data_IF_412021009546
#
_entry.id   IF_412021009546
#
_cell.length_a   1.000
_cell.length_b   1.000
_cell.length_c   1.000
_cell.angle_alpha   90.00
_cell.angle_beta   90.00
_cell.angle_gamma   90.00
#
_symmetry.space_group_name_H-M   'P 1'
#
loop_
_entity.id
_entity.type
_entity.pdbx_description
1 polymer ?
#
# COMPACT_ATOMS: atom_id res chain seq x y z
N UNK A 1 26.28 12.74 88.29
CA UNK A 1 27.40 11.78 88.17
C UNK A 1 27.96 10.96 87.09
N UNK A 2 29.26 12.35 87.32
CA UNK A 2 30.47 11.83 87.17
C UNK A 2 30.54 10.70 86.68
N UNK A 3 31.39 10.51 85.22
CA UNK A 3 32.58 11.38 84.99
C UNK A 3 33.57 11.11 83.28
N UNK A 4 34.34 12.42 83.32
CA UNK A 4 35.11 12.37 82.14
C UNK A 4 36.40 11.00 82.29
N UNK A 5 36.80 11.05 80.87
CA UNK A 5 38.28 10.92 81.19
C UNK A 5 38.78 11.31 79.66
N UNK A 6 39.65 12.23 79.37
CA UNK A 6 40.45 12.52 78.45
C UNK A 6 41.54 11.78 78.08
N UNK A 7 41.95 11.54 76.60
CA UNK A 7 43.20 11.36 76.90
C UNK A 7 43.86 11.44 74.83
N UNK A 8 43.79 12.32 74.30
CA UNK A 8 45.47 12.73 73.71
C UNK A 8 46.20 12.66 73.60
N UNK A 9 46.73 13.23 72.16
CA UNK A 9 48.18 12.71 71.09
C UNK A 9 48.30 12.03 70.11
N UNK A 10 48.37 12.38 68.70
CA UNK A 10 49.19 11.28 67.74
C UNK A 10 49.42 12.09 66.66
N UNK A 11 49.88 13.41 66.54
CA UNK A 11 50.12 14.30 64.85
C UNK A 11 50.80 13.47 63.97
N UNK A 12 50.71 12.56 62.98
CA UNK A 12 51.68 12.38 61.47
C UNK A 12 51.19 13.13 60.23
N UNK A 13 51.63 14.20 60.04
CA UNK A 13 51.74 14.72 58.56
C UNK A 13 51.75 13.65 57.51
N UNK A 14 51.46 13.36 56.88
CA UNK A 14 51.71 12.78 55.59
C UNK A 14 51.42 13.57 54.32
N UNK A 15 51.70 14.67 53.61
CA UNK A 15 52.02 15.22 52.40
C UNK A 15 51.01 13.93 51.27
N UNK A 16 49.70 14.15 50.72
CA UNK A 16 49.50 13.27 49.39
C UNK A 16 48.63 13.93 48.69
N UNK A 17 49.41 13.90 47.23
CA UNK A 17 49.10 14.38 46.50
C UNK A 17 47.88 14.53 45.61
N UNK A 18 46.91 15.64 44.99
CA UNK A 18 45.54 15.49 44.85
C UNK A 18 45.57 15.33 43.34
N UNK A 19 45.33 14.41 42.57
CA UNK A 19 45.34 14.08 41.69
C UNK A 19 43.96 14.36 41.12
N UNK A 20 43.56 15.16 40.53
CA UNK A 20 42.79 15.93 39.77
C UNK A 20 42.16 15.16 38.69
N UNK A 21 41.06 14.20 38.89
CA UNK A 21 40.50 13.56 37.53
C UNK A 21 39.12 14.41 36.88
N UNK A 22 39.91 15.15 35.70
CA UNK A 22 38.50 15.79 35.38
C UNK A 22 38.47 14.64 34.39
N UNK A 23 36.96 14.39 34.91
CA UNK A 23 35.54 13.72 33.94
C UNK A 23 35.62 14.75 33.14
N UNK A 24 36.01 14.47 31.88
CA UNK A 24 35.41 14.77 30.53
C UNK A 24 34.32 14.52 30.02
N UNK A 25 33.12 13.88 30.62
CA UNK A 25 31.78 13.78 30.18
C UNK A 25 31.60 13.99 28.73
N UNK A 26 31.53 13.14 27.76
CA UNK A 26 31.63 13.34 26.45
C UNK A 26 30.00 13.03 26.20
N UNK A 27 29.07 14.04 26.39
CA UNK A 27 27.93 14.34 25.95
C UNK A 27 27.43 13.80 24.40
N UNK A 28 27.12 12.44 24.37
CA UNK A 28 27.30 11.90 22.71
C UNK A 28 25.90 12.46 22.73
N UNK A 29 25.53 13.44 21.60
CA UNK A 29 24.09 13.80 20.72
C UNK A 29 23.61 12.35 21.46
N UNK A 30 22.37 12.82 22.13
CA UNK A 30 21.07 11.59 21.78
C UNK A 30 20.60 11.43 20.41
N UNK A 31 21.14 10.21 19.72
CA UNK A 31 20.52 9.95 18.67
C UNK A 31 18.84 9.98 18.68
N UNK A 32 18.25 10.42 17.88
CA UNK A 32 16.71 10.44 17.78
C UNK A 32 17.03 8.61 17.06
N UNK A 33 16.05 7.96 17.65
CA UNK A 33 15.50 6.83 17.43
C UNK A 33 14.94 7.14 16.09
N UNK A 34 16.00 6.22 15.06
CA UNK A 34 15.38 5.86 13.85
C UNK A 34 14.33 4.79 13.75
N UNK A 35 13.42 4.84 13.30
CA UNK A 35 12.01 3.88 12.83
C UNK A 35 13.39 2.88 12.73
N UNK A 36 13.06 1.95 13.41
CA UNK A 36 14.07 0.45 13.37
C UNK A 36 13.39 0.23 11.67
N UNK A 37 13.87 -0.31 10.43
CA UNK A 37 13.45 -0.94 9.34
C UNK A 37 12.77 -2.35 10.15
N UNK A 38 11.28 -2.27 9.61
CA UNK A 38 10.89 -3.86 10.45
C UNK A 38 12.04 -5.21 9.57
N UNK A 39 12.03 -6.08 10.38
CA UNK A 39 12.56 -6.68 9.83
C UNK A 39 11.47 -7.60 8.72
N UNK A 40 12.73 -7.71 7.74
CA UNK A 40 12.26 -8.45 6.05
C UNK A 40 11.31 -10.21 6.83
N UNK A 41 10.46 -9.92 6.00
CA UNK A 41 10.00 -11.17 6.05
C UNK A 41 8.54 -11.89 7.14
N UNK A 42 8.02 -13.10 7.17
CA UNK A 42 6.90 -13.05 7.74
C UNK A 42 5.57 -12.83 7.02
N UNK A 43 4.28 -13.53 7.84
CA UNK A 43 3.33 -13.58 7.07
C UNK A 43 2.19 -12.48 7.85
N UNK A 44 1.28 -11.57 6.94
CA UNK A 44 0.38 -10.69 7.80
C UNK A 44 -1.10 -11.25 7.23
N UNK A 45 -1.80 -11.44 8.53
CA UNK A 45 -3.44 -11.92 8.25
C UNK A 45 -4.33 -10.78 8.20
N UNK A 46 -5.00 -10.13 7.41
CA UNK A 46 -5.85 -9.41 7.11
C UNK A 46 -7.67 -9.92 7.12
N UNK A 47 -7.98 -9.55 8.12
CA UNK A 47 -9.64 -10.10 8.29
C UNK A 47 -10.79 -9.43 7.77
N UNK A 48 -11.40 -9.90 6.48
CA UNK A 48 -12.26 -9.19 5.85
C UNK A 48 -13.85 -9.76 6.41
N UNK A 49 -14.91 -9.06 5.82
CA UNK A 49 -16.23 -9.67 6.11
C UNK A 49 -16.82 -10.14 4.80
N UNK A 50 -16.32 -10.54 3.65
CA UNK A 50 -16.59 -11.12 2.46
C UNK A 50 -15.85 -11.36 1.17
N UNK A 51 -15.33 -12.56 0.42
CA UNK A 51 -14.87 -12.51 -0.73
C UNK A 51 -14.85 -11.49 -1.47
N UNK A 52 -13.95 -10.86 -1.89
CA UNK A 52 -13.89 -9.74 -3.67
C UNK A 52 -15.11 -10.64 -4.78
N UNK A 53 -15.70 -9.87 -4.62
CA UNK A 53 -16.57 -9.58 -6.18
C UNK A 53 -16.03 -10.05 -7.37
N UNK A 54 -14.88 -9.47 -7.76
CA UNK A 54 -14.17 -10.17 -8.70
C UNK A 54 -12.48 -9.60 -8.44
N UNK A 55 -11.60 -10.68 -9.38
CA UNK A 55 -10.44 -10.39 -9.52
C UNK A 55 -10.01 -9.60 -10.60
N UNK A 56 -11.20 -9.36 -11.40
CA UNK A 56 -11.18 -8.52 -12.52
C UNK A 56 -11.07 -7.02 -12.22
N UNK A 57 -10.09 -6.02 -12.30
CA UNK A 57 -9.98 -4.79 -11.64
C UNK A 57 -10.80 -3.82 -12.52
N UNK A 58 -11.21 -4.08 -13.82
CA UNK A 58 -12.05 -2.80 -14.23
C UNK A 58 -13.47 -3.15 -13.92
N UNK A 59 -14.24 -3.88 -12.95
CA UNK A 59 -15.24 -4.13 -12.73
C UNK A 59 -15.45 -4.45 -11.10
N UNK A 60 -14.61 -3.90 -10.73
CA UNK A 60 -14.55 -4.68 -9.45
C UNK A 60 -15.53 -3.27 -8.76
N UNK A 61 -16.12 -3.59 -7.80
CA UNK A 61 -17.75 -2.55 -7.13
C UNK A 61 -16.72 -2.60 -5.51
N UNK A 62 -16.78 -3.49 -4.79
CA UNK A 62 -16.18 -4.21 -3.48
C UNK A 62 -14.95 -3.74 -2.67
N UNK A 63 -15.16 -2.93 -1.64
CA UNK A 63 -14.04 -2.12 -0.97
C UNK A 63 -13.00 -3.32 -0.71
N UNK A 64 -13.37 -4.82 -0.16
CA UNK A 64 -12.68 -5.77 -0.30
C UNK A 64 -11.64 -6.15 -1.24
N UNK A 65 -12.64 -6.22 -2.55
CA UNK A 65 -12.00 -6.28 -3.75
C UNK A 65 -11.09 -5.35 -4.05
N UNK A 66 -10.90 -4.23 -4.14
CA UNK A 66 -10.05 -3.25 -4.38
C UNK A 66 -8.53 -3.47 -3.08
N UNK A 67 -9.07 -4.06 -1.96
CA UNK A 67 -7.68 -4.11 -1.33
C UNK A 67 -7.07 -5.11 -1.44
N UNK A 68 -7.82 -6.46 -2.03
CA UNK A 68 -6.86 -7.63 -3.03
C UNK A 68 -5.95 -6.90 -3.72
N UNK A 69 -6.88 -6.06 -4.69
CA UNK A 69 -6.21 -6.15 -6.50
C UNK A 69 -5.60 -5.16 -6.03
N UNK A 70 -5.63 -3.92 -5.99
CA UNK A 70 -4.28 -2.99 -5.41
C UNK A 70 -2.51 -3.35 -4.78
N UNK A 71 -2.84 -4.74 -4.63
CA UNK A 71 -1.74 -5.31 -4.84
C UNK A 71 -1.15 -6.41 -5.32
N UNK A 72 -2.01 -6.67 -6.53
CA UNK A 72 -1.53 -7.69 -7.35
C UNK A 72 -1.56 -6.39 -8.80
N UNK A 73 -2.02 -5.84 -8.97
CA UNK A 73 -2.17 -4.85 -9.99
C UNK A 73 -1.15 -3.72 -9.84
N UNK A 74 -0.84 -2.90 -11.10
CA UNK A 74 -0.19 -1.46 -11.16
C UNK A 74 -1.03 -1.03 -12.12
N UNK A 75 -0.96 0.52 -11.76
CA UNK A 75 -1.91 1.73 -12.44
C UNK A 75 -0.30 2.49 -13.17
N UNK A 76 -1.18 3.54 -14.31
CA UNK A 76 -0.18 4.07 -14.53
C UNK A 76 0.50 5.20 -13.21
N UNK A 77 -0.82 5.98 -12.93
CA UNK A 77 -0.40 7.14 -11.97
C UNK A 77 -0.30 6.35 -10.42
N UNK A 78 -0.49 6.74 -9.14
CA UNK A 78 -0.32 6.01 -8.19
C UNK A 78 -0.82 6.66 -7.38
N UNK A 79 -1.10 6.81 -5.77
CA UNK A 79 -1.60 7.91 -4.44
C UNK A 79 -0.68 7.56 -3.76
N UNK A 80 0.03 8.56 -3.58
CA UNK A 80 0.68 8.41 -2.16
C UNK A 80 0.56 9.12 -0.94
N UNK A 81 0.57 8.80 0.69
CA UNK A 81 0.03 8.98 1.60
C UNK A 81 -1.28 10.11 1.84
N UNK A 82 -0.87 11.15 1.59
CA UNK A 82 -1.13 12.25 1.60
C UNK A 82 -2.30 13.00 -0.08
N UNK A 83 -2.47 11.64 -0.34
CA UNK A 83 -3.21 12.05 -1.55
C UNK A 83 -3.01 12.40 -3.14
N UNK A 84 -1.60 12.67 -2.54
CA UNK A 84 -0.86 13.90 -4.18
C UNK A 84 -0.55 12.33 -5.35
N UNK A 85 -0.94 12.67 -6.49
CA UNK A 85 -0.47 11.99 -7.53
C UNK A 85 1.25 11.54 -8.18
N UNK A 86 1.59 10.66 -7.80
CA UNK A 86 2.53 10.20 -7.66
C UNK A 86 3.02 8.87 -9.27
N UNK A 87 4.40 9.32 -9.68
CA UNK A 87 4.31 8.20 -10.52
C UNK A 87 4.34 6.57 -10.07
N UNK A 88 3.54 5.72 -10.51
CA UNK A 88 3.30 4.15 -10.96
C UNK A 88 3.88 3.54 -12.33
N UNK A 89 3.04 2.97 -12.51
CA UNK A 89 4.07 2.32 -14.28
C UNK A 89 4.64 2.98 -15.05
N UNK A 90 3.92 4.38 -14.91
CA UNK A 90 4.69 5.18 -15.76
C UNK A 90 5.43 6.56 -14.78
N UNK A 91 6.98 6.54 -15.06
CA UNK A 91 7.85 7.03 -14.32
C UNK A 91 7.70 8.95 -14.26
N UNK A 92 6.84 8.90 -15.40
CA UNK A 92 7.05 10.90 -15.79
C UNK A 92 5.41 11.01 -16.72
N UNK A 93 4.71 11.71 -16.39
CA UNK A 93 4.43 12.45 -17.47
C UNK A 93 4.33 13.94 -18.28
N UNK A 94 4.12 14.55 -19.29
CA UNK A 94 4.08 15.15 -20.00
C UNK A 94 2.90 15.43 -20.28
N UNK A 95 2.40 17.47 -20.02
CA UNK A 95 0.72 17.73 -20.30
C UNK A 95 1.56 18.85 -21.82
N UNK A 96 0.83 19.43 -22.81
CA UNK A 96 1.36 19.88 -23.53
C UNK A 96 0.54 21.00 -23.30
N UNK A 97 1.36 22.52 -23.88
CA UNK A 97 0.83 24.29 -23.92
C UNK A 97 -0.45 24.25 -23.53
N UNK A 98 -1.77 23.55 -24.49
CA UNK A 98 -2.67 23.37 -24.88
C UNK A 98 -3.52 22.67 -23.65
N UNK A 99 -2.66 21.74 -23.02
CA UNK A 99 -3.63 20.76 -22.35
C UNK A 99 -4.45 19.32 -23.10
N UNK A 100 -4.01 19.54 -24.36
CA UNK A 100 -4.63 18.81 -25.42
C UNK A 100 -4.10 17.16 -25.52
N UNK A 101 -2.96 17.12 -25.22
CA UNK A 101 -2.28 15.87 -25.07
C UNK A 101 -1.75 15.26 -24.01
N UNK A 102 -1.62 14.38 -23.40
CA UNK A 102 -0.40 13.91 -22.06
C UNK A 102 0.17 12.71 -22.60
N UNK A 103 1.87 12.91 -22.40
CA UNK A 103 2.44 12.04 -23.04
C UNK A 103 2.91 11.59 -21.92
N UNK A 104 3.06 9.88 -21.48
CA UNK A 104 3.56 9.13 -20.40
C UNK A 104 4.80 8.33 -21.26
N UNK A 105 5.97 8.66 -20.13
CA UNK A 105 6.87 7.38 -20.32
C UNK A 105 6.92 6.05 -19.12
N UNK A 106 6.82 5.15 -19.54
CA UNK A 106 6.66 4.38 -18.82
C UNK A 106 8.20 3.66 -18.25
N UNK A 107 8.57 2.78 -17.22
CA UNK A 107 9.13 1.86 -16.35
C UNK A 107 9.71 1.10 -17.35
N UNK A 108 11.31 0.46 -17.40
CA UNK A 108 11.47 -0.19 -18.46
C UNK A 108 11.66 -1.24 -17.55
N UNK A 109 11.60 -2.21 -18.27
CA UNK A 109 11.90 -3.84 -17.31
C UNK A 109 10.54 -4.55 -16.10
N UNK A 110 9.65 -3.45 -16.32
CA UNK A 110 8.16 -4.39 -15.60
C UNK A 110 7.99 -5.20 -16.25
N UNK A 111 7.67 -6.17 -15.78
CA UNK A 111 7.20 -7.67 -16.06
C UNK A 111 5.84 -7.77 -15.07
N UNK A 112 4.60 -8.63 -16.08
CA UNK A 112 3.78 -9.20 -15.23
C UNK A 112 4.13 -10.54 -14.51
N UNK A 113 2.96 -10.84 -13.68
CA UNK A 113 3.27 -12.08 -12.74
C UNK A 113 3.45 -13.26 -13.67
N UNK A 114 3.05 -13.67 -14.86
CA UNK A 114 3.39 -14.58 -15.75
C UNK A 114 4.80 -14.22 -16.32
N UNK A 115 5.69 -13.55 -16.09
CA UNK A 115 7.03 -13.12 -16.78
C UNK A 115 7.29 -12.35 -17.85
N UNK A 116 5.54 -12.06 -18.61
CA UNK A 116 5.78 -11.64 -19.90
C UNK A 116 6.18 -10.12 -19.37
N UNK A 117 6.64 -8.89 -20.62
CA UNK A 117 6.66 -7.74 -20.33
C UNK A 117 5.80 -7.02 -20.67
N UNK A 118 5.73 -5.92 -19.36
CA UNK A 118 4.85 -4.63 -19.99
C UNK A 118 4.92 -3.48 -20.98
N UNK A 119 4.29 -2.84 -21.50
CA UNK A 119 4.86 -1.92 -22.18
C UNK A 119 3.39 -1.07 -22.93
N UNK A 120 3.85 -0.20 -24.25
CA UNK A 120 3.06 1.19 -24.33
C UNK A 120 1.80 0.18 -24.88
N UNK A 121 1.97 -1.34 -25.58
CA UNK A 121 0.69 -1.63 -26.23
C UNK A 121 -0.56 -1.97 -25.26
N UNK A 122 0.15 -2.86 -23.99
CA UNK A 122 -0.64 -3.19 -22.86
C UNK A 122 -1.76 -2.25 -22.05
N UNK A 123 -0.61 -0.86 -22.38
CA UNK A 123 -1.72 0.91 -21.63
C UNK A 123 -2.56 0.83 -22.74
N UNK A 124 -2.21 0.73 -24.24
CA UNK A 124 -3.20 0.96 -25.26
C UNK A 124 -4.65 0.12 -25.31
N UNK A 125 -4.12 -0.98 -25.04
CA UNK A 125 -5.09 -2.07 -24.77
C UNK A 125 -6.17 -1.97 -23.91
N UNK A 126 -5.39 -1.63 -22.45
CA UNK A 126 -6.32 -1.47 -21.38
C UNK A 126 -6.92 -0.25 -21.55
N UNK A 127 -6.42 0.72 -21.69
CA UNK A 127 -7.18 2.45 -22.08
C UNK A 127 -8.47 2.09 -22.94
N UNK A 128 -8.17 1.37 -24.43
CA UNK A 128 -8.94 1.20 -24.88
C UNK A 128 -10.19 0.57 -24.85
N UNK A 129 -10.02 -0.28 -23.74
CA UNK A 129 -10.49 -1.53 -23.19
C UNK A 129 -11.94 -0.96 -22.47
N UNK A 130 -10.72 -0.18 -21.64
CA UNK A 130 -12.38 0.34 -20.42
C UNK A 130 -13.27 1.55 -20.29
N UNK A 131 -12.56 2.64 -22.00
CA UNK A 131 -13.11 3.19 -22.91
C UNK A 131 -14.16 2.56 -23.76
N UNK A 132 -14.36 0.98 -23.84
CA UNK A 132 -15.22 0.53 -25.08
C UNK A 132 -16.69 -0.22 -24.20
N UNK A 133 -17.21 0.75 -24.40
CA UNK A 133 -19.13 0.06 -23.94
C UNK A 133 -19.31 -1.17 -23.47
N UNK A 134 -18.82 -2.24 -24.31
CA UNK A 134 -18.84 -3.67 -24.22
C UNK A 134 -18.01 -3.83 -22.91
N UNK A 135 -17.23 -3.52 -22.89
CA UNK A 135 -16.07 -4.05 -21.48
C UNK A 135 -17.12 -4.22 -19.66
N UNK A 136 -18.42 -2.79 -20.08
CA UNK A 136 -18.72 -2.36 -19.18
C UNK A 136 -17.92 -2.03 -17.71
N UNK A 137 -16.51 -1.63 -17.59
CA UNK A 137 -15.83 -0.99 -17.10
C UNK A 137 -16.50 0.27 -16.22
N UNK A 138 -16.16 0.21 -14.71
CA UNK A 138 -16.80 0.97 -13.64
C UNK A 138 -16.01 2.75 -13.90
N UNK A 139 -14.98 2.45 -14.54
CA UNK A 139 -14.06 3.22 -14.26
C UNK A 139 -14.34 4.36 -16.21
N UNK A 140 -14.97 3.65 -16.74
CA UNK A 140 -15.47 4.20 -17.97
C UNK A 140 -15.35 5.72 -18.60
N UNK A 141 -16.30 6.18 -17.63
CA UNK A 141 -16.35 8.21 -17.51
C UNK A 141 -15.61 8.49 -16.90
N UNK A 142 -14.58 8.31 -16.21
CA UNK A 142 -13.06 8.77 -16.28
C UNK A 142 -12.24 9.23 -17.19
N UNK A 143 -12.59 8.66 -18.54
CA UNK A 143 -12.13 8.39 -19.41
C UNK A 143 -12.72 9.43 -20.45
N UNK A 144 -13.87 10.08 -20.47
CA UNK A 144 -14.32 10.36 -21.28
C UNK A 144 -13.84 11.68 -22.44
N UNK A 145 -12.90 12.60 -21.83
CA UNK A 145 -12.28 13.38 -22.44
C UNK A 145 -11.07 13.01 -23.12
N UNK A 146 -10.79 11.70 -23.35
CA UNK A 146 -9.72 10.73 -24.10
C UNK A 146 -10.07 10.60 -25.00
N UNK A 147 -9.86 11.04 -26.85
CA UNK A 147 -10.32 10.74 -28.04
C UNK A 147 -9.51 10.03 -28.52
N UNK A 148 -8.09 9.51 -28.43
CA UNK A 148 -7.44 8.12 -28.87
C UNK A 148 -6.26 8.34 -27.74
N UNK A 149 -5.57 7.16 -27.99
CA UNK A 149 -4.85 6.75 -27.38
C UNK A 149 -3.96 6.03 -28.28
N UNK A 150 -2.39 6.39 -28.11
CA UNK A 150 -1.23 6.09 -29.70
C UNK A 150 0.18 5.67 -28.42
N UNK A 151 0.54 4.14 -28.66
CA UNK A 151 1.73 3.41 -28.27
C UNK A 151 2.71 4.32 -29.44
N UNK A 152 3.49 5.24 -28.88
CA UNK A 152 4.39 5.69 -29.88
C UNK A 152 5.75 4.90 -29.85
N UNK A 153 5.76 4.27 -29.24
CA UNK A 153 7.47 3.47 -29.14
C UNK A 153 6.93 3.06 -28.01
N UNK A 154 8.24 1.48 -27.26
CA UNK A 154 8.02 0.33 -26.43
C UNK A 154 7.45 1.51 -24.35
N UNK A 155 8.19 2.32 -24.52
CA UNK A 155 8.04 2.90 -23.28
C UNK A 155 7.42 4.00 -23.84
N UNK A 156 6.76 4.54 -24.49
CA UNK A 156 6.27 6.23 -24.64
C UNK A 156 4.32 6.08 -24.99
N UNK A 157 3.43 6.32 -24.64
CA UNK A 157 1.64 6.24 -24.55
C UNK A 157 1.09 7.73 -24.68
N UNK A 158 1.01 8.19 -25.80
CA UNK A 158 0.15 9.52 -25.80
C UNK A 158 -1.17 9.50 -25.71
N UNK A 159 -1.91 10.45 -24.89
CA UNK A 159 -3.61 10.25 -25.19
C UNK A 159 -3.45 11.39 -25.69
N UNK A 160 -4.57 11.66 -26.39
CA UNK A 160 -4.78 12.58 -27.21
C UNK A 160 -6.36 12.97 -26.60
N UNK A 161 -6.93 14.22 -25.64
CA UNK A 161 -7.98 14.82 -25.21
C UNK A 161 -9.19 15.42 -26.29
N UNK A 162 -10.34 15.58 -25.68
CA UNK A 162 -11.31 16.53 -26.49
C UNK A 162 -11.23 17.76 -26.13
N UNK A 163 -10.99 17.69 -24.55
CA UNK A 163 -10.28 18.98 -24.09
C UNK A 163 -9.18 19.04 -22.65
N UNK A 164 -8.66 19.83 -22.20
CA UNK A 164 -7.80 19.90 -20.97
C UNK A 164 -8.34 19.23 -19.44
N UNK A 165 -8.05 18.49 -19.28
CA UNK A 165 -8.15 17.52 -18.17
C UNK A 165 -7.31 17.19 -17.02
N UNK A 166 -7.20 18.05 -16.19
CA UNK A 166 -6.55 17.97 -15.05
C UNK A 166 -6.83 17.12 -13.80
N UNK A 167 -7.67 16.51 -14.21
CA UNK A 167 -8.32 15.33 -13.27
C UNK A 167 -7.52 13.90 -13.50
N UNK A 168 -7.45 14.28 -14.87
CA UNK A 168 -7.17 12.51 -15.42
C UNK A 168 -6.04 12.15 -15.10
N UNK A 169 -4.89 12.20 -14.69
CA UNK A 169 -3.94 11.60 -13.92
C UNK A 169 -4.21 11.05 -12.57
N UNK A 170 -5.16 11.37 -11.61
CA UNK A 170 -5.51 11.09 -10.72
C UNK A 170 -7.10 9.95 -10.63
N UNK A 171 -7.24 10.18 -12.20
CA UNK A 171 -8.28 9.37 -12.13
C UNK A 171 -7.66 8.13 -13.12
N UNK A 172 -6.36 8.27 -13.30
CA UNK A 172 -5.73 6.83 -13.82
C UNK A 172 -4.84 6.39 -12.18
N UNK A 173 -5.03 6.32 -11.38
CA UNK A 173 -4.22 6.25 -9.92
C UNK A 173 -5.46 5.29 -9.55
N UNK A 174 -6.40 5.63 -9.90
CA UNK A 174 -7.58 4.40 -9.02
C UNK A 174 -7.33 2.91 -9.39
N UNK A 175 -7.24 1.96 -8.62
CA UNK A 175 -7.34 0.50 -8.93
C UNK A 175 -8.23 0.15 -10.49
N UNK A 176 -9.39 0.83 -10.26
CA UNK A 176 -10.20 0.09 -11.78
C UNK A 176 -9.40 0.76 -13.07
N UNK A 177 -8.26 1.06 -13.13
CA UNK A 177 -7.86 1.84 -14.14
C UNK A 177 -6.33 1.08 -14.44
N UNK A 178 -6.71 -0.26 -13.73
CA UNK A 178 -5.37 -1.36 -13.89
C UNK A 178 -5.19 -1.10 -15.00
N UNK A 179 -3.13 -1.57 -15.71
CA UNK A 179 -3.39 -1.98 -16.61
C UNK A 179 -2.95 -3.36 -16.79
N UNK A 180 -3.13 -4.14 -17.67
CA UNK A 180 -3.29 -5.65 -17.79
C UNK A 180 -2.76 -5.76 -19.35
N UNK A 181 -2.47 -6.92 -19.20
CA UNK A 181 -1.63 -7.58 -20.72
C UNK A 181 -3.14 -7.83 -22.10
N UNK A 182 -2.46 -7.51 -22.80
CA UNK A 182 -3.27 -7.61 -23.93
C UNK A 182 -3.80 -9.33 -24.48
N UNK A 183 -2.93 -9.95 -23.76
CA UNK A 183 -3.07 -11.67 -24.07
C UNK A 183 -4.13 -12.06 -22.82
N UNK A 184 -4.87 -10.96 -21.52
CA UNK A 184 -5.41 -11.34 -20.59
C UNK A 184 -6.68 -11.31 -21.07
N UNK A 185 -7.61 -12.00 -20.44
CA UNK A 185 -8.98 -12.57 -20.34
C UNK A 185 -9.61 -12.21 -18.82
N UNK A 186 -10.96 -11.48 -18.91
CA UNK A 186 -11.81 -11.38 -17.86
C UNK A 186 -11.29 -13.03 -17.20
N UNK A 187 -11.59 -13.86 -17.72
CA UNK A 187 -12.05 -15.17 -17.21
C UNK A 187 -10.71 -15.79 -16.81
N UNK A 188 -9.60 -15.61 -17.22
CA UNK A 188 -8.48 -15.98 -17.21
C UNK A 188 -8.13 -15.46 -16.00
N UNK A 189 -8.07 -13.49 -15.74
CA UNK A 189 -8.32 -13.33 -14.18
C UNK A 189 -8.24 -13.30 -13.21
N UNK A 190 -10.16 -13.81 -13.29
CA UNK A 190 -10.71 -14.24 -12.36
C UNK A 190 -10.35 -14.90 -11.41
N UNK A 191 -9.48 -15.86 -12.39
CA UNK A 191 -8.33 -17.35 -11.67
C UNK A 191 -7.05 -16.91 -11.31
N UNK A 192 -6.61 -16.20 -12.16
CA UNK A 192 -5.20 -16.37 -12.06
C UNK A 192 -4.96 -14.76 -12.61
N UNK A 193 -5.33 -13.69 -11.61
CA UNK A 193 -4.48 -12.66 -11.74
C UNK A 193 -3.18 -12.63 -12.40
N UNK A 194 -2.68 -11.64 -13.48
CA UNK A 194 -1.68 -11.27 -14.34
C UNK A 194 -1.31 -10.10 -13.83
N UNK A 195 -0.96 -9.53 -13.07
CA UNK A 195 -0.37 -7.86 -12.68
C UNK A 195 0.67 -7.80 -12.23
N UNK A 196 0.78 -6.27 -12.29
CA UNK A 196 2.70 -5.79 -11.99
C UNK A 196 2.66 -5.52 -10.44
N UNK A 197 1.62 -5.75 -9.61
CA UNK A 197 1.93 -5.56 -8.35
C UNK A 197 2.42 -6.07 -7.80
N UNK A 198 3.56 -5.87 -6.38
CA UNK A 198 4.08 -6.23 -5.30
C UNK A 198 3.87 -7.30 -4.86
N UNK A 199 3.10 -8.01 -4.88
CA UNK A 199 2.53 -9.21 -4.81
C UNK A 199 1.54 -10.46 -5.73
N UNK A 200 1.77 -11.61 -5.89
CA UNK A 200 1.12 -12.23 -6.98
C UNK A 200 0.12 -13.44 -6.06
N UNK A 201 -0.99 -13.97 -6.64
CA UNK A 201 -1.85 -14.68 -6.49
C UNK A 201 -1.46 -15.85 -5.45
N UNK A 202 -1.04 -16.71 -4.58
CA UNK A 202 -0.78 -18.05 -4.34
C UNK A 202 -1.93 -19.03 -4.01
N UNK A 203 -2.99 -18.50 -3.38
CA UNK A 203 -3.65 -19.61 -2.98
C UNK A 203 -5.36 -18.83 -3.13
N UNK A 204 -6.64 -19.48 -3.41
CA UNK A 204 -7.81 -18.55 -2.94
C UNK A 204 -9.06 -19.65 -2.65
N UNK A 205 -9.49 -19.87 -1.72
CA UNK A 205 -10.49 -20.79 -0.88
C UNK A 205 -11.49 -20.00 -0.96
N UNK A 206 -12.19 -20.13 -2.25
CA UNK A 206 -13.97 -19.50 -1.73
C UNK A 206 -14.09 -19.15 -0.94
N UNK A 207 -14.74 -18.14 -0.61
CA UNK A 207 -15.56 -17.86 1.19
C UNK A 207 -14.60 -18.02 2.28
N UNK A 208 -13.47 -18.36 2.10
CA UNK A 208 -12.32 -18.24 3.41
C UNK A 208 -11.43 -17.20 3.42
N UNK A 209 -10.32 -17.43 1.84
CA UNK A 209 -9.33 -16.97 2.11
C UNK A 209 -8.42 -16.58 0.63
N UNK A 210 -8.00 -15.49 0.78
CA UNK A 210 -7.61 -14.99 -0.66
C UNK A 210 -5.89 -14.77 -0.24
N UNK A 211 -4.34 -15.81 -0.65
CA UNK A 211 -3.13 -15.73 -0.06
C UNK A 211 -2.37 -15.00 -0.97
N UNK A 212 -1.44 -14.19 -0.93
CA UNK A 212 -1.04 -13.74 -2.00
C UNK A 212 0.63 -13.19 -1.38
N UNK A 213 1.64 -14.07 -2.22
CA UNK A 213 2.91 -14.46 -1.68
C UNK A 213 3.48 -13.16 -2.35
N UNK A 214 4.57 -12.21 -1.97
CA UNK A 214 5.61 -11.62 -1.92
C UNK A 214 5.89 -11.80 -3.78
N UNK A 215 5.70 -10.60 -4.88
CA UNK A 215 6.21 -10.91 -6.29
C UNK A 215 8.02 -10.29 -6.26
N UNK A 216 8.92 -11.15 -6.33
CA UNK A 216 10.49 -11.12 -5.85
C UNK A 216 10.83 -10.45 -7.44
N UNK A 217 9.73 -10.24 -8.61
CA UNK A 217 10.17 -9.40 -9.70
C UNK A 217 9.83 -8.25 -9.52
N UNK A 218 9.11 -7.57 -8.95
CA UNK A 218 8.11 -6.45 -8.41
C UNK A 218 9.26 -5.72 -8.88
N UNK A 219 9.22 -4.37 -9.94
CA UNK A 219 9.77 -3.28 -10.34
C UNK A 219 9.82 -1.81 -9.45
N UNK A 220 9.28 -1.93 -8.39
CA UNK A 220 9.16 -1.02 -6.79
C UNK A 220 10.03 -1.50 -5.93
N UNK A 221 9.74 -0.90 -5.08
CA UNK A 221 10.57 -1.48 -3.33
C UNK A 221 9.79 -3.02 -3.34
N UNK A 222 11.05 -3.48 -2.70
CA UNK A 222 10.56 -5.06 -2.46
C UNK A 222 9.79 -4.92 -1.24
N UNK A 223 8.56 -5.46 -1.11
CA UNK A 223 7.71 -6.23 -0.44
C UNK A 223 8.63 -6.78 1.06
N UNK A 224 8.22 -6.39 2.77
CA UNK A 224 8.82 -6.82 3.48
C UNK A 224 8.22 -7.95 3.83
N UNK A 225 7.21 -8.10 4.01
CA UNK A 225 6.31 -9.42 4.12
C UNK A 225 6.55 -10.16 2.76
N UNK A 226 6.16 -12.16 3.20
CA UNK A 226 6.55 -12.70 2.05
C UNK A 226 5.06 -13.22 2.22
N UNK A 227 4.36 -13.48 2.73
CA UNK A 227 2.57 -13.34 2.55
C UNK A 227 1.99 -12.50 3.12
N UNK A 228 0.92 -12.41 2.40
CA UNK A 228 -0.43 -11.93 2.88
C UNK A 228 -1.64 -12.38 2.72
N UNK A 229 -2.27 -12.80 4.00
CA UNK A 229 -3.79 -13.49 3.64
C UNK A 229 -4.97 -12.54 3.81
N UNK A 230 -5.84 -12.62 3.18
CA UNK A 230 -7.04 -12.00 3.43
C UNK A 230 -8.31 -13.15 3.62
N UNK A 231 -7.93 -13.33 5.07
CA UNK A 231 -9.54 -13.62 5.72
C UNK A 231 -10.70 -13.31 5.80
N UNK A 232 -11.94 -14.45 5.42
CA UNK A 232 -13.04 -14.48 5.51
C UNK A 232 -13.65 -14.48 6.63
N UNK A 233 -14.07 -13.69 7.57
CA UNK A 233 -15.05 -13.36 8.73
C UNK A 233 -15.65 -12.94 8.76
N UNK A 234 -17.48 -13.29 8.39
CA UNK A 234 -18.24 -12.18 7.80
C UNK A 234 -18.63 -11.83 8.73
N UNK A 235 -18.43 -12.12 10.47
CA UNK A 235 -18.88 -11.29 11.64
C UNK A 235 -18.09 -10.73 11.72
N UNK A 236 -17.90 -9.47 11.88
CA UNK A 236 -17.06 -8.47 12.74
C UNK A 236 -16.61 -8.23 13.90
N UNK A 237 -17.36 -9.01 14.80
CA UNK A 237 -17.31 -9.46 16.63
C UNK A 237 -16.29 -10.52 16.52
N UNK A 238 -16.20 -11.50 15.40
CA UNK A 238 -15.37 -12.19 15.38
C UNK A 238 -14.56 -11.86 14.79
N UNK A 239 -14.07 -10.90 13.69
CA UNK A 239 -13.15 -10.35 13.62
C UNK A 239 -12.01 -10.30 15.02
N UNK A 240 -12.78 -9.39 15.63
CA UNK A 240 -12.80 -8.75 17.17
C UNK A 240 -11.39 -9.53 17.86
N UNK A 241 -12.61 -10.81 17.50
CA UNK A 241 -12.20 -11.92 18.99
C UNK A 241 -10.67 -12.33 18.29
N UNK A 242 -10.71 -12.87 16.77
CA UNK A 242 -9.38 -13.37 15.90
C UNK A 242 -8.30 -12.22 16.37
N UNK A 243 -8.38 -10.61 16.63
CA UNK A 243 -7.05 -9.83 16.50
C UNK A 243 -6.76 -9.89 17.72
N UNK A 244 -7.95 -10.03 19.26
CA UNK A 244 -7.34 -10.20 20.32
C UNK A 244 -6.51 -11.68 20.12
N UNK A 245 -6.96 -12.86 19.78
CA UNK A 245 -6.46 -13.74 20.27
C UNK A 245 -5.06 -13.82 19.23
N UNK A 246 -4.32 -13.20 18.05
CA UNK A 246 -3.52 -12.65 17.60
C UNK A 246 -3.72 -13.56 16.04
N UNK A 247 -4.51 -14.27 15.51
CA UNK A 247 -5.17 -14.70 14.51
C UNK A 247 -5.21 -14.36 13.40
N UNK A 248 -5.54 -13.10 13.50
CA UNK A 248 -5.52 -11.52 12.45
C UNK A 248 -4.94 -10.84 13.37
N UNK A 249 -4.21 -9.94 12.33
CA UNK A 249 -3.05 -8.78 12.68
C UNK A 249 -3.55 -7.57 12.10
N UNK A 250 -4.68 -7.46 11.03
CA UNK A 250 -5.34 -5.98 10.71
C UNK A 250 -6.27 -6.07 10.07
N UNK A 251 -7.52 -5.59 10.16
CA UNK A 251 -8.95 -5.73 9.77
C UNK A 251 -9.13 -4.00 9.66
N UNK A 252 -10.11 -3.61 8.72
CA UNK A 252 -11.17 -2.40 8.51
C UNK A 252 -12.22 -2.82 9.02
N UNK A 253 -13.13 -1.91 9.94
CA UNK A 253 -14.02 -1.88 10.36
C UNK A 253 -15.06 -1.20 9.76
N UNK A 254 -16.43 -1.20 9.31
CA UNK A 254 -17.54 -0.60 8.88
C UNK A 254 -18.23 0.19 10.35
N UNK A 255 -18.48 -0.90 11.31
CA UNK A 255 -18.99 -0.26 12.33
C UNK A 255 -17.60 0.13 13.39
N UNK A 256 -18.01 1.71 13.79
CA UNK A 256 -16.79 1.95 14.92
C UNK A 256 -17.40 2.28 15.99
N UNK A 257 -18.34 1.40 16.28
CA UNK A 257 -18.53 0.82 17.67
C UNK A 257 -17.89 -0.26 17.93
N UNK A 258 -17.84 -1.14 16.73
CA UNK A 258 -16.97 -2.73 17.03
C UNK A 258 -15.98 -2.32 17.13
N UNK A 259 -15.65 -1.87 16.65
CA UNK A 259 -13.87 -1.38 16.10
C UNK A 259 -13.28 -0.89 17.32
N UNK A 260 -13.94 0.38 18.03
CA UNK A 260 -13.49 0.40 19.26
C UNK A 260 -13.81 -0.78 20.61
N UNK A 261 -14.39 -2.08 20.44
CA UNK A 261 -14.11 -3.34 21.24
C UNK A 261 -12.93 -3.79 20.93
N UNK A 262 -12.28 -3.82 20.24
CA UNK A 262 -11.20 -4.82 19.39
C UNK A 262 -9.95 -3.68 20.87
N UNK A 263 -9.70 -2.44 20.85
CA UNK A 263 -8.81 -2.09 21.79
C UNK A 263 -8.58 -2.44 22.90
N UNK A 264 -6.97 -3.07 23.16
CA UNK A 264 -7.16 -3.72 24.12
C UNK A 264 -5.04 -3.68 24.20
N UNK A 265 -4.78 -4.66 24.88
CA UNK A 265 -2.94 -4.30 25.37
C UNK A 265 -2.14 -4.80 24.02
N UNK A 266 -3.11 -5.14 23.00
CA UNK A 266 -1.87 -5.60 22.08
C UNK A 266 -2.66 -5.07 20.86
N UNK A 267 -3.83 -4.29 20.57
CA UNK A 267 -4.47 -4.03 19.42
C UNK A 267 -4.78 -2.19 19.86
N UNK A 268 -4.57 -1.53 18.82
CA UNK A 268 -4.37 0.03 18.71
C UNK A 268 -5.47 -0.18 17.03
N UNK A 269 -6.15 0.56 17.63
CA UNK A 269 -7.56 1.56 16.95
C UNK A 269 -7.24 2.23 16.38
N UNK A 270 -6.95 2.60 15.08
CA UNK A 270 -6.60 4.30 14.34
C UNK A 270 -7.75 4.78 13.59
N UNK A 271 -8.27 5.98 13.77
CA UNK A 271 -9.50 6.53 12.83
C UNK A 271 -8.74 7.17 11.86
N UNK A 272 -9.26 6.72 10.60
CA UNK A 272 -9.00 7.35 9.13
C UNK A 272 -9.87 8.11 8.73
N UNK A 273 -9.95 9.33 8.48
CA UNK A 273 -11.12 10.10 7.72
C UNK A 273 -10.98 9.56 6.00
N UNK A 274 -12.67 9.32 5.91
CA UNK A 274 -12.90 8.63 5.24
C UNK A 274 -13.80 9.61 3.94
N UNK A 275 -13.54 9.29 2.84
CA UNK A 275 -14.81 10.09 2.04
C UNK A 275 -15.76 9.98 1.38
N UNK A 276 -16.44 8.96 2.37
CA UNK A 276 -17.68 7.93 2.06
C UNK A 276 -19.00 8.71 3.01
N UNK A 277 -20.35 8.36 2.35
CA UNK A 277 -21.38 8.60 3.26
C UNK A 277 -22.39 7.69 3.51
N UNK A 278 -23.40 7.62 4.16
CA UNK A 278 -24.22 7.19 4.13
C UNK A 278 -25.61 7.81 3.88
N UNK A 279 -26.38 7.43 2.72
CA UNK A 279 -27.60 7.92 2.93
C UNK A 279 -28.91 7.02 2.58
N UNK A 280 -29.96 7.43 3.07
CA UNK A 280 -31.08 6.97 3.03
C UNK A 280 -31.85 7.63 1.84
N UNK A 281 -32.23 6.74 1.17
CA UNK A 281 -32.77 6.30 -0.47
C UNK A 281 -34.58 6.40 0.24
N UNK A 282 -34.97 6.87 -0.14
CA UNK A 282 -36.42 7.30 0.71
C UNK A 282 -37.51 7.02 -0.94
#
# INVERSE_FOLDING_TARGET
>A
MSTARRASFGALTATGVALALVITGCSAPASDPQPSAGAAGGDLVIGVTSDPDTLFPWKATQFQAVNVLQNLYGTLTEFDEDLNVVPGLAESWDVSEDGLTLTFHLREGVTFADGSTFGSEDVKHSLDAIAAEATAAVSRSSLASVTAVEATDENTVTLTLSAPDAALPANLAVINMAMLSSDDTEEGLNTTPNGTGPFILDDRKASQSITLAKNEDYWGDTALLDTVEFRVIPDESSIVSAMQSGNVQLAVFDDPLVAQTAEGANVEVATTPQLSYHALQL
#
